data_IF_271242517768
#
_entry.id   IF_271242517768
#
_cell.length_a   1.000
_cell.length_b   1.000
_cell.length_c   1.000
_cell.angle_alpha   90.00
_cell.angle_beta   90.00
_cell.angle_gamma   90.00
#
_symmetry.space_group_name_H-M   'P 1'
#
loop_
_entity.id
_entity.type
_entity.pdbx_description
1 polymer ?
#
# COMPACT_ATOMS: atom_id res chain seq x y z
N UNK A 1 -1.37 -31.90 10.08
CA UNK A 1 -1.38 -30.28 9.38
C UNK A 1 -2.21 -29.46 9.47
N UNK A 2 -2.79 -28.51 10.13
CA UNK A 2 -3.99 -27.96 10.28
C UNK A 2 -3.94 -27.34 9.02
N UNK A 3 -4.86 -27.15 8.03
CA UNK A 3 -4.85 -26.62 6.64
C UNK A 3 -5.31 -24.93 6.92
N UNK A 4 -3.83 -23.99 7.01
CA UNK A 4 -4.05 -22.74 6.85
C UNK A 4 -5.45 -22.26 6.13
N UNK A 5 -6.09 -21.00 6.73
CA UNK A 5 -7.07 -20.42 6.23
C UNK A 5 -6.75 -19.91 4.91
N UNK A 6 -7.84 -20.48 3.82
CA UNK A 6 -7.37 -19.07 2.60
C UNK A 6 -7.28 -17.91 2.54
N UNK A 7 -6.83 -17.19 2.33
CA UNK A 7 -6.98 -15.88 2.81
C UNK A 7 -8.56 -15.19 1.55
N UNK A 8 -8.76 -14.42 2.13
CA UNK A 8 -10.50 -13.83 1.81
C UNK A 8 -10.29 -12.71 1.04
N UNK A 9 -10.96 -12.54 0.67
CA UNK A 9 -11.31 -10.54 -0.13
C UNK A 9 -11.14 -9.73 0.73
N UNK A 10 -11.97 -10.16 1.86
CA UNK A 10 -12.41 -9.34 3.47
C UNK A 10 -10.99 -9.16 4.33
N UNK A 11 -10.60 -10.28 4.31
CA UNK A 11 -8.83 -10.04 5.26
C UNK A 11 -8.23 -8.85 4.37
N UNK A 12 -8.04 -9.28 2.88
CA UNK A 12 -7.04 -8.58 2.24
C UNK A 12 -8.13 -6.68 2.44
N UNK A 13 -9.36 -6.98 2.49
CA UNK A 13 -9.46 -5.04 2.67
C UNK A 13 -9.47 -4.55 3.95
N UNK A 14 -9.54 -5.81 4.62
CA UNK A 14 -8.76 -5.21 6.13
C UNK A 14 -7.43 -4.79 6.62
N UNK A 15 -6.34 -5.07 5.73
CA UNK A 15 -5.24 -4.78 5.68
C UNK A 15 -4.80 -4.07 5.15
N UNK A 16 -5.83 -3.83 3.93
CA UNK A 16 -5.62 -2.05 2.97
C UNK A 16 -6.04 -1.14 3.98
N UNK A 17 -7.34 -1.40 4.27
CA UNK A 17 -7.72 -0.34 5.41
C UNK A 17 -6.84 -0.09 6.88
N UNK A 18 -6.34 -1.17 7.53
CA UNK A 18 -5.62 -0.32 8.48
C UNK A 18 -4.17 -0.03 8.39
N UNK A 19 -3.75 -0.21 7.19
CA UNK A 19 -2.35 0.24 6.43
C UNK A 19 -2.91 1.63 5.86
N UNK A 20 -4.04 2.13 5.35
CA UNK A 20 -4.26 3.25 4.93
C UNK A 20 -4.83 4.27 6.59
N UNK A 21 -5.42 3.81 7.09
CA UNK A 21 -5.26 4.21 8.96
C UNK A 21 -4.13 4.74 9.85
N UNK A 22 -3.31 3.48 9.40
CA UNK A 22 -2.13 4.03 10.16
C UNK A 22 -1.28 5.43 9.34
N UNK A 23 -1.33 4.68 7.94
CA UNK A 23 -0.47 6.86 7.25
C UNK A 23 -1.68 7.47 7.88
N UNK A 24 -3.01 8.08 7.90
CA UNK A 24 -4.00 8.94 8.56
C UNK A 24 -3.76 9.32 9.84
N UNK A 25 -3.75 8.20 10.36
CA UNK A 25 -2.86 8.22 12.75
C UNK A 25 -1.61 9.06 12.67
N UNK A 26 -0.44 9.05 11.59
CA UNK A 26 0.76 10.09 11.31
C UNK A 26 0.23 11.23 11.28
N UNK A 27 -0.14 11.07 10.51
CA UNK A 27 -0.96 13.13 9.73
C UNK A 27 -1.64 13.59 11.36
N UNK A 28 -2.62 12.57 11.66
CA UNK A 28 -3.26 13.34 13.18
C UNK A 28 -2.12 13.61 14.00
N UNK A 29 -1.60 12.75 14.01
CA UNK A 29 -0.03 12.53 15.49
C UNK A 29 0.74 14.00 15.17
N UNK A 30 1.12 14.51 13.96
CA UNK A 30 1.90 15.47 13.33
C UNK A 30 0.91 16.90 13.49
N UNK A 31 -0.15 16.62 13.35
CA UNK A 31 -0.89 18.08 13.40
C UNK A 31 -1.24 18.58 14.78
N UNK A 32 -1.35 17.39 15.65
CA UNK A 32 -1.38 17.27 17.22
C UNK A 32 0.23 18.34 17.78
N UNK A 33 0.89 17.48 17.71
CA UNK A 33 2.52 18.07 17.61
C UNK A 33 2.61 19.30 17.23
N UNK A 34 1.92 19.42 16.07
CA UNK A 34 2.56 20.90 15.91
C UNK A 34 2.06 22.23 15.86
N UNK A 35 0.53 21.46 16.30
CA UNK A 35 -0.23 22.72 16.80
C UNK A 35 -0.13 22.76 18.75
N UNK A 36 0.74 21.75 19.47
CA UNK A 36 1.62 21.87 20.55
C UNK A 36 1.96 23.07 20.87
N UNK A 37 2.35 23.28 22.24
CA UNK A 37 2.75 24.58 22.87
C UNK A 37 4.70 24.26 22.81
N UNK A 38 4.63 23.17 22.61
CA UNK A 38 6.27 22.38 22.97
C UNK A 38 6.86 23.45 21.85
N UNK A 39 8.12 23.84 22.17
CA UNK A 39 9.25 24.96 20.89
C UNK A 39 9.70 23.14 20.34
N UNK A 40 9.41 22.90 18.47
CA UNK A 40 10.22 22.51 18.07
C UNK A 40 11.97 22.75 17.83
N UNK A 41 12.76 21.97 17.97
CA UNK A 41 13.81 22.21 17.42
C UNK A 41 14.53 22.06 15.77
N UNK A 42 14.48 22.74 14.83
CA UNK A 42 14.94 22.14 14.00
C UNK A 42 16.97 21.65 13.42
N UNK A 43 16.65 20.12 13.34
CA UNK A 43 17.91 19.33 13.49
C UNK A 43 18.69 20.33 12.22
N UNK A 44 20.07 20.21 12.26
CA UNK A 44 21.28 21.13 11.20
C UNK A 44 21.27 20.18 10.13
N UNK A 45 20.99 18.66 10.16
CA UNK A 45 21.18 18.15 9.34
C UNK A 45 19.81 18.07 8.32
N UNK A 46 18.55 18.75 8.60
CA UNK A 46 17.41 18.40 8.15
C UNK A 46 17.61 18.83 6.13
N UNK A 47 18.26 19.83 5.66
CA UNK A 47 18.49 20.09 4.69
C UNK A 47 18.76 18.84 3.63
N UNK A 48 20.03 18.11 4.09
CA UNK A 48 20.22 17.07 3.27
C UNK A 48 19.87 15.63 3.79
N UNK A 49 19.05 15.60 4.68
CA UNK A 49 18.04 14.38 5.33
C UNK A 49 16.88 14.64 4.67
N UNK A 50 16.28 15.56 4.42
CA UNK A 50 15.06 15.89 3.99
C UNK A 50 15.22 15.67 1.79
N UNK A 51 16.36 16.05 1.53
CA UNK A 51 16.96 15.62 0.09
C UNK A 51 17.05 14.14 -0.27
N UNK A 52 17.51 13.27 0.90
CA UNK A 52 18.17 11.80 0.61
C UNK A 52 16.52 10.74 1.05
N UNK A 53 15.54 11.56 1.98
CA UNK A 53 14.26 11.14 2.80
C UNK A 53 13.77 11.10 1.26
N UNK A 54 13.30 12.02 1.14
CA UNK A 54 12.42 12.33 -0.03
C UNK A 54 12.83 11.73 -1.25
N UNK A 55 13.86 11.00 -1.70
CA UNK A 55 14.52 10.21 -2.83
C UNK A 55 14.08 9.21 -2.44
N UNK A 56 14.28 8.53 -1.40
CA UNK A 56 13.77 7.27 -1.01
C UNK A 56 12.57 6.83 -0.78
N UNK A 57 11.67 7.87 -0.15
CA UNK A 57 10.22 8.25 -0.44
C UNK A 57 9.55 7.40 -1.51
N UNK A 58 10.23 8.55 -2.93
CA UNK A 58 9.51 8.25 -4.21
C UNK A 58 10.17 6.96 -4.81
N UNK A 59 11.40 6.70 -4.17
CA UNK A 59 11.87 5.20 -4.48
C UNK A 59 11.25 3.68 -4.31
N UNK A 60 10.65 4.29 -2.87
CA UNK A 60 9.56 3.32 -2.15
C UNK A 60 8.31 3.18 -3.16
N UNK A 61 7.44 4.30 -3.13
CA UNK A 61 6.43 4.18 -3.62
C UNK A 61 6.48 3.68 -4.90
N UNK A 62 7.58 4.11 -5.86
CA UNK A 62 7.94 3.65 -7.66
C UNK A 62 8.29 2.24 -7.32
N UNK A 63 9.08 1.59 -6.35
CA UNK A 63 8.90 0.01 -5.91
C UNK A 63 7.55 -0.16 -5.52
N UNK A 64 7.05 -0.07 -5.24
CA UNK A 64 5.53 -0.38 -4.44
C UNK A 64 4.67 -0.62 -5.89
N UNK A 65 4.45 -0.10 -6.69
CA UNK A 65 3.54 0.19 -7.88
C UNK A 65 4.47 -0.81 -9.13
N UNK A 66 5.77 -0.65 -9.21
CA UNK A 66 5.97 -1.84 -9.79
C UNK A 66 6.41 -3.43 -9.49
N UNK A 67 6.69 -3.40 -8.00
CA UNK A 67 6.29 -4.70 -7.25
C UNK A 67 5.18 -5.65 -7.70
N UNK A 68 4.14 -4.49 -7.79
CA UNK A 68 2.58 -5.06 -7.81
C UNK A 68 2.76 -5.24 -9.01
N UNK A 69 2.90 -4.66 -10.00
CA UNK A 69 2.66 -4.68 -11.48
C UNK A 69 3.41 -6.14 -11.88
N UNK A 70 4.84 -6.11 -11.62
CA UNK A 70 5.39 -7.39 -12.12
C UNK A 70 5.09 -8.31 -11.75
N UNK A 71 4.57 -8.33 -10.58
CA UNK A 71 3.84 -9.80 -10.03
C UNK A 71 2.88 -10.29 -10.10
N UNK A 72 2.09 -9.60 -10.73
CA UNK A 72 1.10 -10.18 -11.54
C UNK A 72 0.59 -10.01 -12.95
N UNK A 73 1.47 -8.95 -13.55
CA UNK A 73 1.71 -9.28 -14.85
C UNK A 73 1.46 -11.13 -15.51
N UNK A 74 0.40 -10.72 -16.26
CA UNK A 74 -0.17 -12.49 -17.17
C UNK A 74 -0.40 -13.30 -15.78
N UNK A 75 -1.20 -12.44 -14.69
CA UNK A 75 -1.50 -13.32 -13.59
C UNK A 75 -3.07 -12.73 -12.88
N UNK A 76 -3.87 -12.36 -13.49
CA UNK A 76 -5.50 -11.56 -13.24
C UNK A 76 -5.94 -12.28 -13.47
N UNK A 77 -6.15 -13.28 -14.70
CA UNK A 77 -7.10 -13.80 -15.35
C UNK A 77 -7.88 -13.50 -16.30
N UNK A 78 -6.94 -12.77 -17.43
CA UNK A 78 -7.04 -12.59 -18.84
C UNK A 78 -7.09 -13.47 -19.27
N UNK A 79 -7.80 -13.24 -20.63
CA UNK A 79 -7.47 -14.59 -21.36
C UNK A 79 -6.44 -14.89 -21.46
N UNK A 80 -6.34 -16.65 -21.22
CA UNK A 80 -4.69 -17.13 -21.56
C UNK A 80 -3.99 -17.12 -20.21
N UNK A 81 -4.69 -16.04 -19.18
CA UNK A 81 -3.92 -16.01 -17.94
C UNK A 81 -3.76 -17.20 -16.97
N UNK A 82 -3.17 -17.34 -16.22
CA UNK A 82 -3.15 -18.26 -15.10
C UNK A 82 -3.26 -17.46 -13.72
N UNK A 83 -4.50 -17.60 -12.67
CA UNK A 83 -4.76 -17.01 -11.71
C UNK A 83 -3.73 -17.44 -11.08
N UNK A 84 -3.17 -15.96 -9.84
CA UNK A 84 -2.02 -16.38 -8.81
C UNK A 84 -3.57 -17.09 -7.84
N UNK A 85 -2.37 -18.07 -6.91
CA UNK A 85 -3.14 -18.28 -6.04
C UNK A 85 -4.09 -16.95 -4.41
N UNK A 86 -4.44 -17.10 -3.73
CA UNK A 86 -5.02 -16.07 -2.86
C UNK A 86 -3.99 -16.06 -2.13
N UNK A 87 -3.29 -16.61 -1.53
CA UNK A 87 -1.97 -16.57 -0.78
C UNK A 87 -1.28 -16.03 -1.29
N UNK A 88 -0.63 -16.22 -2.45
CA UNK A 88 0.06 -15.64 -3.66
C UNK A 88 -0.30 -13.97 -3.34
N UNK A 89 -1.08 -13.80 -3.76
CA UNK A 89 -2.04 -12.62 -4.56
C UNK A 89 -1.51 -11.89 -3.08
N UNK A 90 -2.28 -12.46 -1.79
CA UNK A 90 -2.51 -11.30 -0.62
C UNK A 90 -0.90 -10.80 -0.09
N UNK A 91 0.09 -11.80 -0.09
CA UNK A 91 1.55 -12.11 0.17
C UNK A 91 2.37 -10.98 -0.88
N UNK A 92 1.97 -10.77 -2.37
CA UNK A 92 2.64 -9.57 -2.88
C UNK A 92 2.32 -8.13 -2.97
N UNK A 93 0.75 -8.00 -2.13
CA UNK A 93 -0.07 -6.88 -2.50
C UNK A 93 0.54 -6.32 -0.69
N UNK A 94 0.60 -7.59 0.42
CA UNK A 94 1.24 -6.68 1.47
C UNK A 94 2.90 -6.29 1.38
N UNK A 95 3.38 -6.86 0.61
CA UNK A 95 5.04 -5.58 0.26
C UNK A 95 4.51 -4.97 -0.18
N UNK A 96 3.59 -4.92 -1.46
CA UNK A 96 3.52 -3.93 -2.47
C UNK A 96 3.25 -2.76 -0.97
N UNK A 97 1.82 -2.54 -0.11
CA UNK A 97 1.44 -1.74 0.37
C UNK A 97 2.53 -1.37 1.98
N UNK A 98 3.17 -2.38 1.98
CA UNK A 98 4.38 -1.97 3.25
C UNK A 98 5.80 -0.86 2.98
N UNK A 99 5.79 -1.00 1.13
CA UNK A 99 6.51 -0.29 0.64
C UNK A 99 5.69 0.94 0.20
N UNK A 100 4.61 1.08 0.26
CA UNK A 100 3.91 2.16 -0.35
C UNK A 100 3.51 3.19 1.52
N UNK A 101 3.83 2.11 2.48
CA UNK A 101 3.45 2.72 4.08
C UNK A 101 4.28 3.44 4.14
N UNK A 102 5.81 2.60 3.88
CA UNK A 102 7.58 3.39 4.24
C UNK A 102 7.89 4.46 3.97
N UNK A 103 7.20 5.32 2.81
CA UNK A 103 7.26 6.76 2.72
C UNK A 103 6.48 7.50 3.47
N UNK A 104 5.27 7.47 4.11
CA UNK A 104 4.79 7.92 5.21
C UNK A 104 5.54 7.90 6.37
N UNK A 105 5.86 6.57 6.76
CA UNK A 105 7.59 6.52 7.96
C UNK A 105 8.63 7.42 7.70
N UNK A 106 8.73 7.62 6.38
CA UNK A 106 9.67 8.58 5.65
C UNK A 106 9.69 9.71 5.94
N UNK A 107 8.49 10.52 5.89
CA UNK A 107 8.25 11.83 5.77
C UNK A 107 8.05 11.71 7.51
N UNK A 108 7.12 10.93 8.31
CA UNK A 108 7.41 11.02 9.56
C UNK A 108 8.28 11.47 10.74
N UNK A 109 10.14 10.62 9.93
CA UNK A 109 10.93 10.53 10.79
C UNK A 109 11.77 12.36 10.46
N UNK A 110 11.31 12.69 9.20
CA UNK A 110 11.67 13.76 8.85
C UNK A 110 10.87 15.20 9.52
N UNK A 111 9.18 14.85 10.05
CA UNK A 111 8.58 15.75 10.72
C UNK A 111 9.45 15.55 12.16
N UNK A 112 10.02 14.74 12.58
CA UNK A 112 10.51 14.97 14.01
C UNK A 112 12.21 15.41 14.05
N UNK A 113 12.43 15.54 12.77
CA UNK A 113 13.68 16.17 12.20
C UNK A 113 13.43 18.06 12.35
N UNK A 114 11.75 18.55 12.21
CA UNK A 114 11.92 19.83 12.34
C UNK A 114 11.47 20.08 11.25
N UNK A 115 10.83 19.65 10.35
CA UNK A 115 9.87 19.54 9.15
C UNK A 115 8.26 19.98 9.70
N UNK A 116 7.62 20.73 9.02
CA UNK A 116 6.38 21.20 9.10
C UNK A 116 5.15 20.66 8.41
N UNK A 117 4.03 19.88 8.76
CA UNK A 117 3.13 19.49 8.64
C UNK A 117 2.82 19.66 6.67
N UNK A 118 3.17 20.76 6.39
CA UNK A 118 2.72 20.70 5.19
C UNK A 118 3.83 20.53 4.33
N UNK A 119 5.06 20.24 4.71
CA UNK A 119 6.25 19.43 4.25
C UNK A 119 6.38 17.95 4.43
N UNK A 120 5.48 17.45 5.34
CA UNK A 120 5.20 15.87 5.46
C UNK A 120 3.61 15.40 4.57
N UNK A 121 2.67 16.02 5.17
CA UNK A 121 1.50 16.07 4.26
C UNK A 121 1.47 15.43 2.71
N UNK A 122 2.58 15.43 1.66
CA UNK A 122 2.77 15.18 0.50
C UNK A 122 3.55 13.51 0.50
N UNK A 123 3.98 13.48 1.48
CA UNK A 123 4.56 12.01 2.02
C UNK A 123 3.13 10.89 2.14
N UNK A 124 1.95 11.51 3.06
CA UNK A 124 1.30 10.31 3.60
C UNK A 124 0.40 10.65 2.32
N UNK A 125 -0.04 11.67 1.70
CA UNK A 125 -1.11 11.63 0.48
C UNK A 125 -0.44 11.00 -0.72
N UNK A 126 1.01 10.37 -0.89
CA UNK A 126 1.76 9.72 -1.92
C UNK A 126 1.26 8.14 -1.61
N UNK A 127 1.17 7.93 -0.50
CA UNK A 127 0.86 6.56 0.08
C UNK A 127 -0.17 6.48 -0.21
N UNK A 128 -1.55 7.20 0.12
CA UNK A 128 -2.92 7.19 0.24
C UNK A 128 -3.23 6.79 -1.72
N UNK A 129 -2.39 7.86 -2.49
CA UNK A 129 -2.87 7.70 -3.68
C UNK A 129 -2.23 6.07 -4.47
N UNK A 130 -1.21 5.83 -4.45
CA UNK A 130 -0.79 4.40 -4.33
C UNK A 130 -2.07 3.27 -4.13
N UNK A 131 -2.21 3.51 -2.70
CA UNK A 131 -2.96 2.48 -2.22
C UNK A 131 -4.65 2.56 -2.99
N UNK A 132 -5.03 3.46 -2.96
CA UNK A 132 -6.51 4.32 -3.85
C UNK A 132 -6.71 3.67 -5.29
N UNK A 133 -5.36 4.07 -6.30
CA UNK A 133 -5.60 4.43 -7.29
C UNK A 133 -4.42 2.96 -8.08
N UNK A 134 -4.09 2.38 -7.24
CA UNK A 134 -3.55 1.11 -7.90
C UNK A 134 -3.50 0.02 -7.14
N UNK A 135 -2.98 -0.04 -6.05
CA UNK A 135 -3.52 -1.48 -5.44
C UNK A 135 -4.86 -1.63 -4.90
N UNK A 136 -5.69 -1.19 -4.66
CA UNK A 136 -6.89 -1.36 -4.58
C UNK A 136 -8.12 -1.53 -5.88
N UNK A 137 -7.81 -0.44 -7.07
CA UNK A 137 -8.29 -1.74 -8.28
C UNK A 137 -7.74 -2.76 -8.77
N UNK A 138 -6.42 -2.90 -8.48
CA UNK A 138 -6.00 -3.92 -8.76
C UNK A 138 -6.46 -5.03 -8.00
N UNK A 139 -6.35 -5.01 -6.90
CA UNK A 139 -7.15 -6.08 -5.87
C UNK A 139 -8.57 -6.28 -5.82
N UNK A 140 -9.19 -5.12 -6.07
CA UNK A 140 -11.06 -5.65 -6.79
C UNK A 140 -10.46 -6.53 -8.15
N UNK A 141 -9.98 -6.17 -8.97
CA UNK A 141 -9.77 -6.77 -10.38
C UNK A 141 -9.79 -8.33 -9.94
N UNK A 142 -8.85 -8.54 -8.86
CA UNK A 142 -8.05 -9.97 -8.41
C UNK A 142 -9.12 -10.60 -8.09
N UNK A 143 -9.99 -10.51 -7.00
CA UNK A 143 -10.69 -11.20 -6.39
C UNK A 143 -12.09 -11.28 -7.26
N UNK A 144 -12.47 -10.26 -8.05
CA UNK A 144 -13.48 -10.60 -8.98
C UNK A 144 -13.13 -11.63 -10.15
N UNK A 145 -11.85 -11.70 -10.44
CA UNK A 145 -11.64 -12.96 -11.20
C UNK A 145 -11.78 -14.25 -10.41
N UNK A 146 -10.87 -14.52 -9.75
CA UNK A 146 -11.32 -15.44 -8.48
C UNK A 146 -12.41 -16.14 -8.43
N UNK A 147 -13.38 -14.99 -7.86
CA UNK A 147 -14.65 -15.33 -7.29
C UNK A 147 -15.43 -15.97 -8.53
N UNK A 148 -15.56 -15.25 -10.08
CA UNK A 148 -15.50 -15.73 -11.22
C UNK A 148 -14.95 -17.02 -11.72
N UNK A 149 -13.91 -17.34 -11.45
CA UNK A 149 -13.25 -19.10 -11.69
C UNK A 149 -13.58 -19.59 -11.08
N UNK A 150 -14.36 -19.42 -9.42
CA UNK A 150 -14.63 -20.54 -8.46
C UNK A 150 -16.37 -21.08 -8.86
N UNK A 151 -17.08 -20.11 -9.58
CA UNK A 151 -18.58 -20.36 -10.11
C UNK A 151 -18.67 -21.47 -11.27
N UNK A 152 -19.29 -23.11 -10.69
CA UNK A 152 -19.98 -23.84 -11.75
C UNK A 152 -20.00 -23.53 -13.24
N UNK A 153 -19.06 -24.05 -14.11
CA UNK A 153 -19.63 -23.58 -15.41
C UNK A 153 -20.32 -24.36 -15.56
N UNK A 154 -21.35 -23.37 -16.52
CA UNK A 154 -23.03 -24.47 -16.96
C UNK A 154 -22.37 -25.59 -17.31
N UNK A 155 -23.43 -26.72 -17.32
CA UNK A 155 -22.88 -27.67 -18.54
C UNK A 155 -23.20 -27.11 -19.96
N UNK A 156 -22.30 -28.01 -20.90
CA UNK A 156 -22.11 -27.12 -21.67
C UNK A 156 -23.87 -27.76 -22.63
N UNK A 157 -24.01 -27.03 -23.16
CA UNK A 157 -25.44 -27.35 -24.20
C UNK A 157 -25.03 -28.46 -25.35
N UNK A 158 -23.93 -29.06 -25.16
CA UNK A 158 -23.57 -30.15 -26.50
C UNK A 158 -22.99 -30.95 -26.00
N UNK A 159 -23.23 -31.46 -24.38
CA UNK A 159 -22.80 -32.51 -23.72
C UNK A 159 -24.59 -33.86 -23.74
#
# INVERSE_FOLDING_TARGET
MNPQPVPTKQSWLIILGALAVSSLLYGLMAYFIENGKTPRTVSPGLPTMRTVMTLIALAELGASVAWLHFQTLGKMGGQGETLLSPAQFQTQSIIAMALAESCSVSGLTLFFMGQTLAQFAPFIFGTLAVFLFWILPKGLRYWAAWENDQKPKAPSPFS
#
